data_IF_501869717378
#
_entry.id   IF_501869717378
#
_cell.length_a   1.000
_cell.length_b   1.000
_cell.length_c   1.000
_cell.angle_alpha   90.00
_cell.angle_beta   90.00
_cell.angle_gamma   90.00
#
_symmetry.space_group_name_H-M   'P 1'
#
loop_
_entity.id
_entity.type
_entity.pdbx_description
1 polymer ?
#
# COMPACT_ATOMS: atom_id res chain seq x y z
N UNK A 1 11.01 -4.54 -18.59
CA UNK A 1 11.57 -3.73 -17.22
C UNK A 1 10.97 -2.39 -16.61
N UNK A 2 10.28 -2.79 -15.34
CA UNK A 2 10.17 -1.81 -14.50
C UNK A 2 10.26 -1.01 -13.56
N UNK A 3 11.01 -0.11 -13.62
CA UNK A 3 11.23 1.15 -12.86
C UNK A 3 10.57 1.55 -11.57
N UNK A 4 10.58 0.68 -10.21
CA UNK A 4 9.70 1.17 -9.09
C UNK A 4 10.56 1.98 -8.23
N UNK A 5 9.22 3.55 -8.38
CA UNK A 5 9.74 4.90 -6.99
C UNK A 5 9.32 4.18 -5.83
N UNK A 6 10.27 3.89 -4.95
CA UNK A 6 9.48 3.39 -3.96
C UNK A 6 10.05 4.06 -2.63
N UNK A 7 9.17 3.60 -1.49
CA UNK A 7 9.75 4.05 -0.08
C UNK A 7 9.49 2.95 0.51
N UNK A 8 9.78 2.54 1.91
CA UNK A 8 8.97 1.43 2.98
C UNK A 8 8.01 1.99 3.76
N UNK A 9 7.17 1.65 3.09
CA UNK A 9 5.70 2.18 3.09
C UNK A 9 4.42 1.21 2.92
N UNK A 10 3.27 0.72 3.58
CA UNK A 10 2.25 0.17 3.29
C UNK A 10 1.75 0.56 1.44
N UNK A 11 1.95 1.80 1.06
CA UNK A 11 2.11 1.38 -0.05
C UNK A 11 3.10 1.35 -0.89
N UNK A 12 4.45 1.28 -0.79
CA UNK A 12 4.91 0.87 -1.30
C UNK A 12 5.04 -0.75 -1.64
N UNK A 13 4.97 -1.34 -0.43
CA UNK A 13 4.95 -2.67 -0.39
C UNK A 13 4.13 -3.46 -0.96
N UNK A 14 2.64 -2.60 -0.94
CA UNK A 14 1.87 -3.82 -2.49
C UNK A 14 2.45 -3.74 -3.51
N UNK A 15 3.29 -3.07 -4.25
CA UNK A 15 3.64 -3.13 -5.70
C UNK A 15 5.31 -3.90 -5.65
N UNK A 16 5.97 -3.76 -4.18
CA UNK A 16 7.01 -4.89 -4.25
C UNK A 16 6.50 -6.27 -3.85
N UNK A 17 5.29 -6.60 -3.10
CA UNK A 17 4.50 -7.94 -2.94
C UNK A 17 4.10 -8.32 -4.50
N UNK A 18 3.89 -7.62 -5.68
CA UNK A 18 3.15 -8.03 -6.85
C UNK A 18 4.30 -8.72 -7.33
N UNK A 19 5.62 -7.56 -7.60
CA UNK A 19 6.55 -7.89 -8.25
C UNK A 19 7.37 -9.10 -7.83
N UNK A 20 7.06 -9.06 -6.61
CA UNK A 20 7.82 -9.95 -6.01
C UNK A 20 6.98 -11.76 -6.41
N UNK A 21 6.15 -12.07 -6.37
CA UNK A 21 5.00 -12.49 -6.81
C UNK A 21 4.94 -13.12 -8.50
N UNK A 22 5.02 -12.08 -9.00
CA UNK A 22 5.51 -11.94 -9.94
C UNK A 22 6.04 -12.62 -11.37
N UNK A 23 7.36 -12.08 -10.63
CA UNK A 23 8.84 -12.89 -10.59
C UNK A 23 9.47 -11.52 -12.27
N UNK A 24 8.30 -10.43 -11.95
CA UNK A 24 8.62 -9.76 -13.48
C UNK A 24 10.12 -8.75 -13.03
N UNK A 25 10.81 -8.20 -13.63
CA UNK A 25 12.19 -8.34 -13.73
C UNK A 25 12.05 -6.30 -13.37
N UNK A 26 12.12 -5.82 -11.98
CA UNK A 26 12.04 -4.31 -11.59
C UNK A 26 13.52 -4.27 -11.52
N UNK A 27 13.27 -2.37 -11.24
CA UNK A 27 14.36 -1.82 -10.37
C UNK A 27 13.92 -0.99 -9.19
N UNK A 28 14.09 -0.56 -8.79
CA UNK A 28 14.11 0.21 -7.54
C UNK A 28 14.44 1.35 -7.29
N UNK A 29 14.13 2.48 -7.31
CA UNK A 29 14.71 4.30 -7.29
C UNK A 29 13.96 4.40 -6.01
N UNK A 30 14.87 4.89 -4.53
CA UNK A 30 14.36 5.19 -3.63
C UNK A 30 14.19 6.73 -3.62
N UNK A 31 12.94 7.38 -3.18
CA UNK A 31 12.26 8.09 -3.06
C UNK A 31 11.96 7.99 -1.44
N UNK A 32 13.13 9.14 -0.75
CA UNK A 32 12.80 9.33 0.45
C UNK A 32 12.05 10.38 1.02
N UNK A 33 10.94 9.95 1.27
CA UNK A 33 9.59 11.53 1.70
C UNK A 33 9.81 11.98 2.71
N UNK A 34 10.78 11.24 3.40
CA UNK A 34 11.25 12.15 5.03
C UNK A 34 12.11 13.65 4.80
N UNK A 35 12.85 13.43 3.60
CA UNK A 35 13.55 14.24 2.67
C UNK A 35 13.48 14.92 1.89
N UNK A 36 11.81 14.85 1.02
CA UNK A 36 10.84 15.38 0.27
C UNK A 36 11.43 15.40 -0.94
N UNK A 37 11.80 13.88 -1.34
CA UNK A 37 12.87 13.38 -2.97
C UNK A 37 11.21 13.32 -3.46
N UNK A 38 10.03 13.36 -3.09
CA UNK A 38 8.21 13.43 -3.97
C UNK A 38 8.51 14.63 -3.96
N UNK A 39 9.12 15.92 -4.26
CA UNK A 39 8.54 17.03 -4.89
C UNK A 39 9.72 17.55 -5.80
N UNK A 40 10.91 16.47 -6.00
CA UNK A 40 11.93 16.66 -7.12
C UNK A 40 11.25 16.82 -8.27
N UNK A 41 11.20 17.58 -9.35
CA UNK A 41 10.98 18.12 -10.68
C UNK A 41 10.68 16.72 -11.58
N UNK A 42 12.00 15.47 -11.83
CA UNK A 42 12.08 14.57 -12.37
C UNK A 42 10.80 13.28 -11.36
N UNK A 43 10.55 13.62 -10.52
CA UNK A 43 9.74 12.44 -10.08
C UNK A 43 8.44 12.82 -10.39
N UNK A 44 7.62 14.51 -10.36
CA UNK A 44 6.77 14.66 -9.95
C UNK A 44 6.48 14.68 -12.13
N UNK A 45 7.09 14.80 -12.99
CA UNK A 45 6.70 14.22 -14.00
C UNK A 45 6.30 13.09 -14.32
N UNK A 46 6.36 12.23 -13.20
CA UNK A 46 5.76 10.85 -13.40
C UNK A 46 5.01 10.82 -12.24
N UNK A 47 4.91 11.28 -10.90
CA UNK A 47 3.71 11.06 -9.82
C UNK A 47 3.47 12.75 -9.87
N UNK A 48 2.75 13.37 -10.37
CA UNK A 48 2.40 14.32 -10.23
C UNK A 48 1.48 14.91 -8.71
N UNK A 49 0.71 13.94 -8.29
CA UNK A 49 0.24 13.84 -6.91
C UNK A 49 1.72 13.93 -5.81
N UNK A 50 3.19 14.10 -6.20
CA UNK A 50 3.81 13.73 -5.26
C UNK A 50 3.74 12.79 -4.42
N UNK A 51 3.46 11.83 -4.80
CA UNK A 51 3.47 10.28 -3.72
C UNK A 51 3.68 9.04 -4.38
N UNK A 52 4.06 8.03 -3.86
CA UNK A 52 4.98 7.10 -4.47
C UNK A 52 3.89 5.88 -3.39
N UNK A 53 3.80 5.01 -4.16
CA UNK A 53 4.70 4.47 -5.17
C UNK A 53 4.02 4.78 -6.94
N UNK A 54 4.96 5.01 -7.35
CA UNK A 54 4.83 5.01 -8.93
C UNK A 54 5.67 4.55 -9.61
N UNK A 55 5.68 3.76 -10.61
CA UNK A 55 6.28 3.03 -11.54
C UNK A 55 6.41 3.51 -12.74
N UNK A 56 7.32 3.17 -14.23
CA UNK A 56 7.48 3.30 -15.16
C UNK A 56 7.98 2.51 -15.83
N UNK A 57 6.98 1.70 -16.84
CA UNK A 57 7.16 0.59 -17.20
C UNK A 57 7.69 0.82 -19.27
N UNK A 58 8.81 0.09 -19.42
CA UNK A 58 9.97 0.55 -20.52
C UNK A 58 9.15 -0.40 -21.85
N UNK A 59 8.30 -0.93 -21.53
CA UNK A 59 8.02 -2.41 -22.30
C UNK A 59 6.64 -2.06 -22.36
N UNK A 60 5.43 -1.58 -22.17
CA UNK A 60 3.47 -1.74 -21.98
C UNK A 60 3.44 -2.93 -22.87
N UNK A 61 2.24 -3.31 -22.81
CA UNK A 61 1.92 -4.41 -23.43
C UNK A 61 1.44 -4.49 -25.08
N UNK A 62 0.92 -2.95 -24.99
CA UNK A 62 0.67 -2.35 -26.23
C UNK A 62 1.71 -2.20 -27.47
N UNK A 63 3.19 -2.08 -26.87
CA UNK A 63 4.52 -1.46 -27.67
C UNK A 63 4.27 -0.53 -28.12
N UNK A 64 3.92 0.28 -27.04
CA UNK A 64 3.62 2.37 -26.87
C UNK A 64 5.25 2.52 -26.53
N UNK A 65 5.63 3.68 -26.27
CA UNK A 65 6.30 4.46 -25.34
C UNK A 65 6.21 3.85 -24.08
N UNK A 66 7.81 4.36 -23.24
CA UNK A 66 7.57 3.89 -21.83
C UNK A 66 6.27 4.75 -21.04
N UNK A 67 5.36 3.71 -20.31
CA UNK A 67 4.19 4.51 -19.66
C UNK A 67 4.54 4.39 -17.95
N UNK A 68 4.34 5.75 -17.47
CA UNK A 68 4.37 5.79 -16.10
C UNK A 68 2.81 5.93 -15.41
N UNK A 69 2.83 5.39 -14.53
CA UNK A 69 1.49 4.71 -13.49
C UNK A 69 2.03 5.10 -12.51
N UNK A 70 1.33 6.30 -11.48
CA UNK A 70 1.20 6.07 -10.20
C UNK A 70 -0.40 6.03 -9.49
N UNK A 71 -0.40 6.15 -8.11
CA UNK A 71 -1.49 5.20 -7.27
C UNK A 71 -1.45 4.24 -7.41
N UNK A 72 -0.79 3.76 -6.01
CA UNK A 72 -1.04 1.80 -5.76
C UNK A 72 -1.98 0.79 -6.30
N UNK A 73 -3.16 1.78 -6.34
CA UNK A 73 -4.24 0.81 -6.82
C UNK A 73 -4.42 0.21 -8.13
N UNK A 74 -4.22 1.73 -9.03
CA UNK A 74 -4.11 1.71 -10.79
C UNK A 74 -2.64 0.89 -10.83
N UNK A 75 -1.57 0.97 -10.70
CA UNK A 75 -0.48 -0.06 -10.29
C UNK A 75 -0.87 -1.35 -10.24
N UNK A 76 -1.24 -1.86 -9.46
CA UNK A 76 -1.63 -2.89 -9.07
C UNK A 76 -2.78 -3.73 -10.09
N UNK A 77 -3.74 -2.51 -10.47
CA UNK A 77 -4.55 -3.30 -11.63
C UNK A 77 -3.56 -3.66 -12.84
N UNK A 78 -3.20 -2.54 -13.80
CA UNK A 78 -1.93 -2.14 -14.83
C UNK A 78 -0.92 -3.22 -14.72
N UNK A 79 -0.71 -4.05 -13.33
CA UNK A 79 0.76 -4.94 -13.59
C UNK A 79 0.06 -6.40 -13.42
N UNK A 80 -1.43 -6.40 -12.77
CA UNK A 80 -2.54 -7.85 -13.03
C UNK A 80 -2.84 -7.79 -14.44
N UNK A 81 -3.16 -6.43 -15.14
CA UNK A 81 -3.82 -7.02 -16.64
C UNK A 81 -2.67 -7.19 -17.48
N UNK A 82 -1.12 -6.40 -17.06
CA UNK A 82 -0.04 -6.88 -18.47
C UNK A 82 0.67 -8.34 -17.91
N UNK A 83 0.26 -9.06 -16.71
CA UNK A 83 0.55 -10.17 -16.35
C UNK A 83 0.12 -11.17 -16.85
N UNK A 84 -1.64 -10.98 -16.58
CA UNK A 84 -2.47 -12.19 -16.58
C UNK A 84 -3.11 -13.07 -14.81
N UNK A 85 -2.06 -12.29 -13.96
CA UNK A 85 -2.13 -12.79 -12.75
C UNK A 85 -3.03 -12.08 -11.71
N UNK A 86 -3.10 -12.70 -10.74
CA UNK A 86 -4.13 -11.97 -9.62
C UNK A 86 -4.55 -11.23 -9.87
N UNK A 87 -5.94 -11.63 -11.04
CA UNK A 87 -6.78 -10.70 -11.43
C UNK A 87 -7.61 -11.80 -12.30
N UNK A 88 -9.03 -12.56 -11.89
CA UNK A 88 -9.75 -13.04 -12.63
C UNK A 88 -9.82 -12.67 -14.13
N UNK A 89 -10.69 -13.08 -15.27
CA UNK A 89 -10.62 -12.51 -16.21
C UNK A 89 -12.35 -12.43 -16.78
N UNK A 90 -12.83 -13.46 -15.70
CA UNK A 90 -14.37 -13.26 -15.59
C UNK A 90 -15.09 -12.32 -14.91
N UNK A 91 -16.26 -12.06 -15.69
CA UNK A 91 -16.63 -10.68 -15.23
C UNK A 91 -16.68 -11.02 -13.38
N UNK A 92 -17.33 -12.21 -13.11
CA UNK A 92 -17.72 -11.91 -11.61
C UNK A 92 -16.70 -11.51 -10.53
N UNK A 93 -15.87 -12.76 -11.43
CA UNK A 93 -14.05 -13.31 -10.19
C UNK A 93 -13.48 -11.75 -10.39
N UNK A 94 -13.49 -11.33 -11.37
CA UNK A 94 -12.42 -9.58 -11.62
C UNK A 94 -13.58 -8.64 -10.89
N UNK A 95 -14.79 -8.84 -10.80
CA UNK A 95 -15.50 -7.66 -10.09
C UNK A 95 -15.48 -8.15 -8.46
N UNK A 96 -15.04 -9.56 -7.96
CA UNK A 96 -15.02 -9.36 -6.42
C UNK A 96 -14.18 -9.20 -6.10
N UNK A 97 -12.75 -9.32 -7.11
CA UNK A 97 -11.14 -8.99 -6.56
C UNK A 97 -11.71 -6.96 -6.70
N UNK A 98 -11.95 -6.29 -8.05
CA UNK A 98 -12.06 -4.96 -7.80
C UNK A 98 -12.66 -4.06 -6.73
N UNK A 99 -13.63 -4.67 -6.28
CA UNK A 99 -14.69 -3.89 -4.96
C UNK A 99 -13.78 -4.29 -4.07
N UNK A 100 -13.45 -5.09 -3.89
CA UNK A 100 -12.13 -5.22 -2.34
C UNK A 100 -10.67 -4.48 -2.89
N UNK A 101 -10.35 -3.95 -3.89
CA UNK A 101 -9.55 -3.27 -3.71
C UNK A 101 -10.08 -1.86 -4.35
N UNK A 102 -11.06 -1.86 -4.17
CA UNK A 102 -11.48 -0.24 -4.60
C UNK A 102 -11.83 0.37 -3.00
N UNK A 103 -12.33 -0.70 -2.21
CA UNK A 103 -12.50 -0.88 -0.35
C UNK A 103 -11.29 -0.38 0.02
N UNK A 104 -10.42 -0.69 -0.33
CA UNK A 104 -9.08 -0.43 0.41
C UNK A 104 -8.46 0.85 -0.18
N UNK A 105 -8.52 1.24 -1.26
CA UNK A 105 -7.79 2.40 -1.58
C UNK A 105 -8.63 4.04 -1.16
N UNK A 106 -10.03 3.27 -0.48
CA UNK A 106 -11.15 4.44 -0.37
C UNK A 106 -11.33 4.17 1.05
N UNK A 107 -10.84 2.89 1.59
CA UNK A 107 -11.56 3.08 3.26
C UNK A 107 -10.02 2.43 3.91
N UNK A 108 -9.85 1.13 3.93
CA UNK A 108 -8.71 0.83 5.00
C UNK A 108 -7.39 2.19 4.84
N UNK A 109 -6.91 1.84 3.85
CA UNK A 109 -5.70 2.72 3.38
C UNK A 109 -6.07 4.25 4.22
N UNK A 110 -6.72 4.63 3.52
CA UNK A 110 -7.16 6.12 4.19
C UNK A 110 -7.52 6.29 5.64
N UNK A 111 -8.66 4.91 6.36
CA UNK A 111 -8.64 5.81 7.54
C UNK A 111 -7.45 5.25 8.47
N UNK A 112 -6.86 3.99 8.26
CA UNK A 112 -5.55 3.70 8.76
C UNK A 112 -4.61 5.02 8.78
N UNK A 113 -4.59 5.63 7.51
CA UNK A 113 -3.80 6.56 7.67
C UNK A 113 -3.76 7.95 8.52
N UNK A 114 -5.29 8.23 9.20
CA UNK A 114 -5.71 9.29 9.98
C UNK A 114 -5.35 8.14 11.32
N UNK A 115 -5.60 7.24 11.33
CA UNK A 115 -5.29 6.70 12.57
C UNK A 115 -4.03 7.15 12.95
N UNK A 116 -2.98 6.71 12.13
CA UNK A 116 -1.49 6.62 12.50
C UNK A 116 -0.98 8.32 12.49
N UNK A 117 -1.52 8.88 12.12
CA UNK A 117 -1.52 10.59 12.05
C UNK A 117 -2.28 10.83 13.46
N UNK A 118 -3.30 10.76 13.71
CA UNK A 118 -3.17 11.19 14.73
C UNK A 118 -3.05 10.59 16.38
N UNK A 119 -2.62 9.01 15.68
CA UNK A 119 -2.38 8.37 17.33
C UNK A 119 -1.10 8.58 17.98
N UNK A 120 -0.27 8.26 16.61
CA UNK A 120 1.22 8.79 16.56
C UNK A 120 1.75 9.96 16.29
N UNK A 121 1.61 10.28 15.36
CA UNK A 121 2.46 11.42 14.62
C UNK A 121 2.25 12.68 15.13
N UNK A 122 0.84 12.72 15.14
CA UNK A 122 0.04 14.20 15.48
C UNK A 122 0.82 14.71 16.98
N UNK A 123 1.73 16.23 16.85
CA UNK A 123 2.14 16.47 18.07
C UNK A 123 1.42 17.14 19.51
N UNK A 124 0.18 17.15 18.96
CA UNK A 124 -0.93 17.51 20.04
C UNK A 124 -1.97 15.86 19.89
N UNK A 125 -1.70 15.61 21.11
CA UNK A 125 -3.13 14.29 21.12
C UNK A 125 -4.86 15.40 21.61
N UNK A 126 -5.69 14.89 20.53
CA UNK A 126 -6.96 15.51 20.60
C UNK A 126 -7.49 14.03 20.14
N UNK A 127 -8.12 13.68 21.44
CA UNK A 127 -9.15 12.39 22.13
C UNK A 127 -10.00 11.81 21.01
N UNK A 128 -10.86 13.03 20.58
CA UNK A 128 -12.21 12.77 19.74
C UNK A 128 -11.60 12.26 18.50
N UNK A 129 -10.59 12.85 17.86
CA UNK A 129 -10.02 12.25 16.64
C UNK A 129 -9.06 10.71 16.65
N UNK A 130 -8.37 10.56 17.67
CA UNK A 130 -7.98 9.65 17.99
C UNK A 130 -9.14 8.10 18.53
N UNK A 131 -9.57 8.38 19.23
CA UNK A 131 -11.10 7.80 19.00
C UNK A 131 -11.90 7.22 18.08
N UNK A 132 -12.54 8.46 17.16
CA UNK A 132 -13.10 8.10 16.02
C UNK A 132 -12.10 7.51 14.84
N UNK A 133 -11.06 7.40 14.82
CA UNK A 133 -10.28 7.08 13.59
C UNK A 133 -9.38 5.13 14.18
N UNK A 134 -9.52 5.48 15.32
CA UNK A 134 -9.26 3.76 15.66
C UNK A 134 -10.76 3.08 15.86
N UNK A 135 -11.48 3.59 15.99
CA UNK A 135 -12.97 2.88 15.64
C UNK A 135 -13.26 2.76 14.56
N UNK A 136 -13.00 3.29 13.58
CA UNK A 136 -13.01 3.10 12.36
C UNK A 136 -11.94 2.23 11.89
N UNK A 137 -10.85 2.55 12.22
CA UNK A 137 -9.89 1.25 11.79
C UNK A 137 -10.31 -0.14 11.95
N UNK A 138 -10.75 -0.15 13.42
CA UNK A 138 -11.31 -1.47 13.98
C UNK A 138 -12.60 -1.97 12.99
N UNK A 139 -13.70 -1.16 12.81
CA UNK A 139 -14.58 -1.54 11.96
C UNK A 139 -14.12 -2.26 10.91
N UNK A 140 -13.34 -2.20 10.30
CA UNK A 140 -12.31 -1.92 9.06
C UNK A 140 -12.13 -3.25 8.80
N UNK A 141 -11.62 -3.48 10.05
CA UNK A 141 -10.83 -5.09 10.67
C UNK A 141 -12.13 -5.81 10.55
N UNK A 142 -12.75 -5.55 11.19
CA UNK A 142 -14.05 -6.34 11.18
C UNK A 142 -14.81 -6.62 10.15
N UNK A 143 -14.80 -6.00 9.22
CA UNK A 143 -15.08 -6.01 7.83
C UNK A 143 -14.69 -7.23 7.21
N UNK A 144 -13.48 -7.09 7.31
CA UNK A 144 -12.22 -8.02 6.67
C UNK A 144 -12.81 -9.04 7.25
N UNK A 145 -12.46 -9.30 8.26
CA UNK A 145 -12.65 -10.33 9.60
C UNK A 145 -13.92 -11.28 9.11
N UNK A 146 -15.05 -10.69 8.74
CA UNK A 146 -16.12 -11.39 8.27
C UNK A 146 -16.37 -11.99 6.97
N UNK A 147 -15.91 -11.01 5.82
CA UNK A 147 -15.35 -11.33 4.54
C UNK A 147 -14.79 -13.06 4.47
N UNK A 148 -13.59 -12.62 5.48
CA UNK A 148 -13.00 -13.69 5.33
C UNK A 148 -13.07 -14.83 6.51
N UNK A 149 -14.43 -15.25 6.94
CA UNK A 149 -15.13 -15.96 7.19
C UNK A 149 -15.25 -17.21 6.79
N UNK A 150 -15.52 -17.14 5.47
CA UNK A 150 -15.98 -18.51 4.57
C UNK A 150 -14.89 -18.67 3.92
N UNK A 151 -13.96 -17.87 3.57
CA UNK A 151 -12.73 -17.83 2.32
C UNK A 151 -11.27 -17.44 2.94
N UNK A 152 -10.50 -18.10 2.24
CA UNK A 152 -8.86 -18.06 2.76
C UNK A 152 -8.63 -16.95 2.05
N UNK A 153 -9.17 -16.61 1.16
CA UNK A 153 -8.18 -14.91 0.79
C UNK A 153 -9.54 -13.81 0.36
N UNK A 154 -9.36 -12.45 0.20
CA UNK A 154 -10.06 -11.92 0.21
C UNK A 154 -11.60 -11.86 -0.96
N UNK A 155 -11.19 -12.39 -2.06
CA UNK A 155 -11.60 -13.04 -3.60
C UNK A 155 -11.88 -14.13 -4.11
N UNK A 156 -11.54 -14.64 -2.47
CA UNK A 156 -11.41 -16.70 -3.01
C UNK A 156 -9.93 -17.09 -2.94
N UNK A 157 -9.45 -16.56 -4.16
CA UNK A 157 -7.69 -16.87 -4.58
C UNK A 157 -7.30 -15.39 -3.94
N UNK A 158 -5.56 -15.75 -4.24
CA UNK A 158 -4.96 -14.48 -3.96
C UNK A 158 -4.84 -14.27 -4.73
N UNK A 159 -5.18 -12.50 -4.46
CA UNK A 159 -5.37 -11.47 -5.85
C UNK A 159 -4.26 -10.24 -4.88
N UNK A 160 -4.65 -9.36 -6.40
CA UNK A 160 -4.45 -7.74 -6.03
C UNK A 160 -5.04 -7.06 -4.76
N UNK A 161 -6.30 -7.71 -3.95
CA UNK A 161 -6.97 -6.76 -2.86
C UNK A 161 -6.34 -7.11 -1.91
N UNK A 162 -6.04 -8.63 -1.35
CA UNK A 162 -5.05 -9.21 -0.61
C UNK A 162 -3.76 -7.99 -0.50
N UNK A 163 -2.65 -8.17 -1.74
CA UNK A 163 -1.85 -7.22 -1.82
C UNK A 163 -1.72 -5.81 -1.40
N UNK A 164 -2.83 -5.54 -1.53
CA UNK A 164 -3.38 -3.99 -1.54
C UNK A 164 -3.57 -3.77 0.34
N UNK A 165 -4.48 -4.76 0.86
CA UNK A 165 -5.10 -4.82 1.79
C UNK A 165 -3.73 -5.42 2.79
N UNK A 166 -2.89 -6.24 3.10
CA UNK A 166 -2.06 -7.29 3.82
C UNK A 166 -1.08 -5.80 4.13
N UNK A 167 -0.22 -5.07 3.72
CA UNK A 167 0.66 -3.95 4.05
C UNK A 167 -0.27 -2.78 5.01
N UNK A 168 -1.26 -2.70 5.02
CA UNK A 168 -2.08 -1.48 5.91
C UNK A 168 -2.35 -2.58 7.14
N UNK A 169 -2.48 -3.82 7.40
CA UNK A 169 -3.00 -4.61 8.41
C UNK A 169 -1.32 -5.09 9.07
N UNK A 170 -0.08 -5.06 8.38
CA UNK A 170 0.80 -5.22 9.12
C UNK A 170 1.17 -4.28 10.26
N UNK A 171 0.65 -2.81 10.43
CA UNK A 171 1.03 -2.14 11.70
C UNK A 171 -0.10 -2.47 12.42
N UNK A 172 -0.98 -3.42 12.47
CA UNK A 172 -2.26 -3.32 13.48
C UNK A 172 -1.53 -2.97 14.87
N UNK A 173 -0.85 -3.44 15.48
CA UNK A 173 -0.82 -2.85 17.07
C UNK A 173 -0.39 -1.21 17.19
N UNK A 174 0.41 -0.72 16.30
CA UNK A 174 0.16 1.07 15.89
C UNK A 174 -1.34 1.24 15.55
N UNK A 175 -1.68 1.14 15.38
CA UNK A 175 -3.44 1.41 15.07
C UNK A 175 -4.32 0.87 16.46
N UNK A 176 -3.76 0.67 16.98
CA UNK A 176 -4.37 -0.15 18.34
C UNK A 176 -5.27 -1.09 18.12
N UNK A 177 -4.72 -1.91 17.49
CA UNK A 177 -5.87 -3.03 17.10
C UNK A 177 -5.31 -4.26 17.56
N UNK A 178 -6.16 -5.65 18.30
CA UNK A 178 -5.40 -6.48 18.78
C UNK A 178 -5.92 -7.39 17.25
N UNK A 179 -5.52 -8.36 16.82
CA UNK A 179 -5.59 -9.52 15.72
C UNK A 179 -6.34 -10.68 16.30
N UNK A 180 -6.22 -10.68 17.64
CA UNK A 180 -6.70 -11.79 18.41
C UNK A 180 -8.58 -11.64 18.15
N UNK A 181 -8.88 -10.17 18.15
CA UNK A 181 -10.27 -9.72 17.92
C UNK A 181 -11.09 -9.92 16.81
N UNK A 182 -10.42 -10.94 15.71
CA UNK A 182 -10.44 -11.07 14.32
C UNK A 182 -9.69 -11.78 14.01
N UNK A 183 -10.16 -13.25 14.69
CA UNK A 183 -9.57 -14.75 13.95
C UNK A 183 -8.90 -14.58 12.93
N UNK A 184 -10.28 -14.35 11.86
CA UNK A 184 -10.25 -14.94 10.37
C UNK A 184 -9.17 -13.97 10.03
N UNK A 185 -9.29 -12.70 10.08
CA UNK A 185 -8.08 -11.47 9.61
C UNK A 185 -6.16 -12.02 10.08
N UNK A 186 -6.75 -12.55 11.48
CA UNK A 186 -5.20 -13.00 12.17
C UNK A 186 -4.94 -13.93 11.15
N UNK A 187 -5.70 -14.85 10.54
CA UNK A 187 -5.22 -16.41 10.18
C UNK A 187 -4.97 -15.92 8.64
N UNK A 188 -5.73 -15.25 7.90
CA UNK A 188 -5.34 -14.67 6.40
C UNK A 188 -4.13 -13.66 6.44
N UNK A 189 -3.94 -12.98 7.81
CA UNK A 189 -2.68 -12.29 7.78
C UNK A 189 -1.27 -13.27 7.82
N UNK A 190 -1.39 -14.05 8.77
CA UNK A 190 -0.25 -14.66 9.08
C UNK A 190 -0.09 -15.92 7.73
N UNK A 191 -0.64 -16.25 7.05
CA UNK A 191 -0.92 -17.50 5.71
C UNK A 191 -0.33 -15.98 4.83
N UNK A 192 -0.32 -14.89 4.45
CA UNK A 192 0.28 -14.23 3.69
C UNK A 192 1.76 -13.62 4.00
N UNK A 193 2.29 -12.94 5.48
CA UNK A 193 3.01 -13.26 6.00
C UNK A 193 4.18 -14.38 5.57
N UNK A 194 3.69 -15.84 5.83
CA UNK A 194 4.60 -16.96 5.76
C UNK A 194 4.42 -16.86 3.74
N UNK A 195 4.24 -15.91 2.89
CA UNK A 195 4.19 -16.25 1.89
C UNK A 195 5.60 -16.45 1.07
N UNK A 196 6.67 -16.93 0.57
CA UNK A 196 8.43 -16.48 0.23
C UNK A 196 8.08 -15.05 -0.48
N UNK A 197 7.15 -14.54 -1.56
CA UNK A 197 7.58 -13.33 -2.14
C UNK A 197 6.96 -12.14 -1.32
N UNK A 198 6.07 -12.55 -0.50
CA UNK A 198 6.36 -11.64 1.08
C UNK A 198 7.23 -11.28 1.78
N UNK A 199 8.16 -12.42 1.82
CA UNK A 199 9.15 -12.12 2.77
C UNK A 199 9.92 -11.54 1.91
N UNK A 200 10.26 -11.77 0.58
CA UNK A 200 11.42 -10.81 -0.35
C UNK A 200 10.74 -9.69 -0.26
N UNK A 201 9.85 -9.64 -0.60
CA UNK A 201 9.46 -7.83 -0.80
C UNK A 201 9.44 -6.94 0.45
N UNK A 202 9.55 -7.67 2.10
CA UNK A 202 9.63 -6.99 3.05
C UNK A 202 11.11 -7.15 3.69
N UNK A 203 11.91 -7.78 3.30
CA UNK A 203 13.37 -8.21 3.05
C UNK A 203 14.05 -7.15 2.70
N UNK A 204 13.57 -6.26 1.41
CA UNK A 204 13.94 -5.53 0.69
C UNK A 204 14.44 -3.88 1.62
N UNK A 205 13.02 -3.94 2.46
CA UNK A 205 13.69 -2.97 4.00
C UNK A 205 14.63 -2.55 4.53
N UNK A 206 15.20 -3.72 4.53
CA UNK A 206 17.05 -3.71 4.72
C UNK A 206 18.16 -2.74 4.00
N UNK A 207 17.88 -3.12 2.83
CA UNK A 207 18.56 -2.05 1.31
C UNK A 207 18.32 -1.04 1.13
N UNK A 208 17.01 -0.89 1.59
CA UNK A 208 16.63 0.36 1.12
C UNK A 208 16.49 1.94 2.01
N UNK A 209 16.34 0.67 3.30
CA UNK A 209 16.06 1.97 4.70
C UNK A 209 16.32 1.08 6.08
N UNK A 210 17.84 0.87 5.91
CA UNK A 210 19.06 0.03 6.75
C UNK A 210 18.48 0.74 8.18
N UNK A 211 18.34 2.17 8.21
CA UNK A 211 18.22 2.27 9.74
C UNK A 211 17.13 2.87 9.66
N UNK A 212 15.76 3.12 10.05
CA UNK A 212 14.26 3.72 10.14
C UNK A 212 14.55 4.89 11.07
N UNK A 213 14.85 5.87 11.16
CA UNK A 213 14.88 7.16 12.35
C UNK A 213 12.91 7.16 12.26
N UNK A 214 13.03 7.88 13.49
CA UNK A 214 11.74 9.15 13.50
C UNK A 214 11.85 9.70 12.92
N UNK A 215 10.20 10.04 12.42
CA UNK A 215 10.24 11.41 11.84
C UNK A 215 10.83 12.40 12.50
N UNK A 216 11.94 13.46 12.56
CA UNK A 216 12.11 15.11 13.67
C UNK A 216 11.48 15.69 12.23
N UNK A 217 11.38 16.99 13.06
CA UNK A 217 10.24 17.94 12.61
C UNK A 217 10.39 18.66 11.36
N UNK A 218 11.92 18.39 10.73
CA UNK A 218 11.75 19.03 9.06
C UNK A 218 10.69 18.09 8.48
N UNK A 219 11.27 16.31 8.80
CA UNK A 219 10.63 15.57 8.52
C UNK A 219 8.76 15.54 8.05
N UNK A 220 8.56 15.87 9.26
CA UNK A 220 7.04 15.81 9.71
C UNK A 220 6.37 17.14 8.97
N UNK A 221 6.95 18.31 9.16
CA UNK A 221 6.36 19.45 8.34
C UNK A 221 6.27 19.10 6.22
N UNK A 222 7.49 18.31 6.20
CA UNK A 222 7.53 18.15 4.83
C UNK A 222 5.79 16.66 4.22
N UNK A 223 5.69 16.07 4.88
CA UNK A 223 5.05 14.97 5.49
C UNK A 223 3.21 15.77 5.93
N UNK A 224 3.37 16.49 6.65
CA UNK A 224 2.05 16.82 7.07
C UNK A 224 2.05 18.23 6.76
N UNK A 225 2.73 18.94 6.73
CA UNK A 225 2.08 20.92 6.14
C UNK A 225 1.81 21.21 4.32
N UNK A 226 1.41 19.66 4.22
CA UNK A 226 1.09 19.81 2.48
C UNK A 226 -0.30 21.10 2.20
N UNK A 227 -0.54 21.31 1.52
CA UNK A 227 -1.36 22.50 0.88
C UNK A 227 -1.12 22.83 -0.64
N UNK A 228 -2.95 23.06 -0.88
CA UNK A 228 -2.62 23.54 -2.52
C UNK A 228 -1.45 24.20 -3.06
N UNK A 229 -0.95 25.02 -2.38
CA UNK A 229 0.70 25.69 -2.61
C UNK A 229 1.48 24.73 -3.10
N UNK A 230 1.84 23.55 -2.20
CA UNK A 230 2.71 22.42 -2.53
C UNK A 230 2.69 21.55 -3.98
N UNK A 231 1.38 21.62 -4.31
CA UNK A 231 1.47 21.05 -5.95
C UNK A 231 1.91 21.67 -6.67
N UNK A 232 3.22 21.38 -7.33
CA UNK A 232 3.86 21.93 -8.47
C UNK A 232 3.85 21.46 -9.79
#
# INVERSE_FOLDING_TARGET
>A
MIDLYYWTTPNGHKITMFLEETGLAYKIFPINIGKGDQFQPDFLKISPNNRIPAIVDHEPADGGPALSVFESGAILLYLAEKTGRFLPQDLRGRHDVLQWLFWQMAGLGPMAGQNHHFNVYAPEKIPYAIDRYVRETGRLYGVLNKQLSDREFIAKEYSIADMACYPWVVSHERQSQDLNDFPHLKRWFEAIAARPATRRAYDLVKEINPAPAPHDEAARKLLFGQDAGTVK
#
